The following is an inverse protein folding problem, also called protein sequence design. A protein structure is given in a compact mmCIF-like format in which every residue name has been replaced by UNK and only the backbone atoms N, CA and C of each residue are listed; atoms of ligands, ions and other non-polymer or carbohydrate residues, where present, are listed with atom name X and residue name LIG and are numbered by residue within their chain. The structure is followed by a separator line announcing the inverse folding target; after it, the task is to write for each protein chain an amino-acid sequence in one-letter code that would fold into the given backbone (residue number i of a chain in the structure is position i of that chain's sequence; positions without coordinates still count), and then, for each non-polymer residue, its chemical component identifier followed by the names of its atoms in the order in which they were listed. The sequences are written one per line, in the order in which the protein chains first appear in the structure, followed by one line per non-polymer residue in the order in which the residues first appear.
data_IF_992482743117
#
_entry.id   IF_992482743117
#
_cell.length_a   1.000
_cell.length_b   1.000
_cell.length_c   1.000
_cell.angle_alpha   90.00
_cell.angle_beta   90.00
_cell.angle_gamma   90.00
#
_symmetry.space_group_name_H-M   'P 1'
#
loop_
_entity.id
_entity.type
_entity.pdbx_description
1 polymer ?
#
# COMPACT_ATOMS: atom_id res chain seq x y z
N UNK A 1 4.24 6.84 20.94
CA UNK A 1 3.43 7.66 19.74
C UNK A 1 2.13 6.58 19.75
N UNK A 2 0.55 6.66 20.05
CA UNK A 2 -0.66 6.20 19.72
C UNK A 2 -0.81 6.83 18.27
N UNK A 3 -1.54 5.49 17.45
CA UNK A 3 -1.93 5.64 16.26
C UNK A 3 -3.08 7.04 16.30
N UNK A 4 -3.20 7.59 15.17
CA UNK A 4 -4.25 8.28 14.85
C UNK A 4 -5.58 7.83 14.90
N UNK A 5 -6.73 7.78 15.25
CA UNK A 5 -8.38 7.66 15.40
C UNK A 5 -8.89 8.66 13.87
N UNK A 6 -8.23 8.96 13.02
CA UNK A 6 -8.97 9.77 12.27
C UNK A 6 -8.34 9.19 10.55
N UNK A 7 -9.29 8.57 10.27
CA UNK A 7 -8.90 7.99 8.78
C UNK A 7 -8.28 9.07 7.93
N UNK A 8 -8.53 10.32 8.00
CA UNK A 8 -8.00 11.58 6.67
C UNK A 8 -6.47 11.76 7.06
N UNK A 9 -5.95 11.61 8.72
CA UNK A 9 -4.75 10.98 8.52
C UNK A 9 -3.89 9.93 8.48
N UNK A 10 -4.69 9.05 8.29
CA UNK A 10 -4.25 7.62 7.45
C UNK A 10 -4.19 8.26 5.91
N UNK A 11 -5.26 8.23 5.10
CA UNK A 11 -5.60 9.27 3.83
C UNK A 11 -4.08 9.66 3.75
N UNK A 12 -3.84 10.74 4.22
CA UNK A 12 -2.51 12.00 4.21
C UNK A 12 -1.59 11.05 3.50
N UNK A 13 -1.47 10.33 4.91
CA UNK A 13 0.08 9.82 4.67
C UNK A 13 -0.14 8.36 3.88
N UNK A 14 -1.12 7.98 3.28
CA UNK A 14 -0.71 6.70 1.97
C UNK A 14 -0.96 7.73 1.00
N UNK A 15 -1.48 9.30 0.40
CA UNK A 15 -0.79 9.74 -0.32
C UNK A 15 0.66 10.47 -0.52
N UNK A 16 0.99 10.62 0.49
CA UNK A 16 2.34 10.68 1.26
C UNK A 16 3.35 10.21 0.55
N UNK A 17 3.39 8.78 0.77
CA UNK A 17 3.78 7.74 0.30
C UNK A 17 3.86 7.64 -1.14
N UNK A 18 2.68 7.58 -1.71
CA UNK A 18 2.07 7.14 -2.76
C UNK A 18 3.10 8.39 -3.76
N UNK A 19 3.27 9.46 -3.57
CA UNK A 19 3.94 10.79 -4.05
C UNK A 19 5.11 10.62 -4.08
N UNK A 20 5.71 10.14 -2.62
CA UNK A 20 7.50 9.62 -2.60
C UNK A 20 7.50 8.28 -3.36
N UNK A 21 7.09 8.04 -3.72
CA UNK A 21 7.61 6.44 -4.82
C UNK A 21 7.59 7.15 -5.83
N UNK A 22 6.41 7.79 -6.58
CA UNK A 22 6.39 8.48 -7.85
C UNK A 22 7.61 9.62 -7.79
N UNK A 23 7.91 10.56 -6.78
CA UNK A 23 9.51 11.30 -7.08
C UNK A 23 10.73 10.42 -7.30
N UNK A 24 10.75 9.16 -6.28
CA UNK A 24 11.90 8.28 -6.30
C UNK A 24 11.78 7.78 -7.87
N UNK A 25 11.01 7.47 -8.18
CA UNK A 25 11.08 6.73 -10.01
C UNK A 25 11.41 7.16 -10.79
N UNK A 26 11.16 8.76 -10.32
CA UNK A 26 11.65 9.62 -11.59
C UNK A 26 13.03 9.99 -11.71
N UNK A 27 13.63 9.77 -10.15
CA UNK A 27 15.21 10.15 -9.97
C UNK A 27 16.08 9.14 -10.47
N UNK A 28 15.19 7.54 -10.49
CA UNK A 28 16.27 6.62 -10.93
C UNK A 28 17.22 6.28 -9.40
N UNK A 29 17.56 5.15 -9.32
CA UNK A 29 18.59 4.47 -8.42
C UNK A 29 18.05 3.94 -7.49
N UNK A 30 16.56 3.51 -7.44
CA UNK A 30 15.81 3.82 -5.73
C UNK A 30 14.61 3.00 -6.03
N UNK A 31 14.84 1.85 -6.51
CA UNK A 31 13.86 0.71 -6.99
C UNK A 31 13.19 0.03 -5.60
N UNK A 32 14.21 -0.07 -4.77
CA UNK A 32 13.32 -0.44 -3.38
C UNK A 32 12.55 -0.14 -2.83
N UNK A 33 13.06 1.68 -2.65
CA UNK A 33 12.24 2.57 -1.97
C UNK A 33 11.20 2.91 -2.28
N UNK A 34 11.01 2.93 -3.81
CA UNK A 34 9.47 3.11 -4.87
C UNK A 34 8.89 1.50 -4.45
N UNK A 35 9.33 0.68 -4.30
CA UNK A 35 8.00 -0.75 -3.89
C UNK A 35 7.97 -0.80 -2.37
N UNK A 36 9.19 0.01 -1.51
CA UNK A 36 8.43 -0.10 0.12
C UNK A 36 7.68 1.15 0.20
N UNK A 37 8.12 2.47 -0.67
CA UNK A 37 6.35 3.52 -0.42
C UNK A 37 5.25 2.72 -0.89
N UNK A 38 5.18 1.60 -2.37
CA UNK A 38 4.21 1.95 -2.89
C UNK A 38 3.44 0.49 -1.52
N UNK A 39 4.01 0.01 -1.06
CA UNK A 39 3.10 -1.25 -0.01
C UNK A 39 2.76 -0.38 1.25
N UNK A 40 3.36 0.38 1.37
CA UNK A 40 3.28 1.55 2.89
C UNK A 40 1.77 2.30 2.34
N UNK A 41 1.75 3.27 0.69
CA UNK A 41 1.04 4.19 1.01
C UNK A 41 -0.56 2.81 0.46
N UNK A 42 -0.52 1.54 -0.09
CA UNK A 42 -1.42 0.67 -0.36
C UNK A 42 -2.22 0.03 1.58
N UNK A 43 -0.76 -0.21 2.28
CA UNK A 43 -1.57 -0.30 3.53
C UNK A 43 -1.95 0.53 4.30
N UNK A 44 -1.87 2.08 4.50
CA UNK A 44 -2.23 2.97 4.88
C UNK A 44 -3.45 3.64 4.67
N UNK A 45 -3.55 3.39 3.27
CA UNK A 45 -4.78 3.45 2.15
C UNK A 45 -6.12 2.44 2.69
N UNK A 46 -5.66 0.98 2.68
CA UNK A 46 -6.29 -0.22 3.57
C UNK A 46 -7.15 0.41 4.70
N UNK A 47 -6.32 0.56 5.58
CA UNK A 47 -6.02 0.96 6.98
C UNK A 47 -7.09 2.35 7.36
N UNK A 48 -7.24 2.73 6.65
CA UNK A 48 -7.96 4.34 6.26
C UNK A 48 -9.42 4.05 6.02
N UNK A 49 -9.69 3.21 4.87
CA UNK A 49 -10.61 2.43 4.80
C UNK A 49 -11.51 1.73 5.70
N UNK A 50 -10.88 0.86 6.38
CA UNK A 50 -11.26 0.44 7.51
C UNK A 50 -11.69 0.97 8.62
N UNK A 51 -10.90 2.24 9.11
CA UNK A 51 -11.25 3.04 10.05
C UNK A 51 -12.23 3.78 10.01
N UNK A 52 -12.40 4.21 8.77
CA UNK A 52 -13.69 4.96 8.31
C UNK A 52 -15.14 4.19 8.21
N UNK A 53 -15.26 2.86 7.64
CA UNK A 53 -16.08 1.99 7.40
C UNK A 53 -16.84 1.48 9.41
N UNK A 54 -15.74 0.95 10.18
CA UNK A 54 -15.90 0.24 11.33
C UNK A 54 -15.63 1.13 12.75
N UNK A 55 -14.95 2.08 12.40
CA UNK A 55 -13.85 2.80 13.46
C UNK A 55 -12.98 2.54 14.23
N UNK A 56 -12.52 1.21 13.74
CA UNK A 56 -11.91 0.29 14.12
C UNK A 56 -10.17 0.37 13.38
N UNK A 57 -9.16 0.77 13.87
CA UNK A 57 -7.92 0.48 13.09
C UNK A 57 -7.70 -1.18 13.24
N UNK A 58 -7.26 -1.53 11.69
CA UNK A 58 -6.88 -2.79 11.75
C UNK A 58 -5.12 -2.77 11.99
N UNK A 59 -4.70 -4.47 12.76
CA UNK A 59 -4.11 -4.56 13.22
C UNK A 59 -3.14 -5.03 12.24
N UNK A 60 -1.71 -5.32 12.11
CA UNK A 60 -1.10 -5.78 11.44
C UNK A 60 -0.63 -5.24 9.74
N UNK A 61 -0.11 -6.11 9.27
CA UNK A 61 0.91 -5.00 7.82
C UNK A 61 0.70 -5.77 6.45
N UNK A 62 0.15 -6.66 6.86
CA UNK A 62 -0.17 -7.68 5.53
C UNK A 62 -1.26 -6.90 4.29
N UNK A 63 -0.85 -6.72 3.48
CA UNK A 63 -1.78 -5.97 2.57
C UNK A 63 -2.65 -7.03 1.97
N UNK A 64 -2.68 -8.21 1.86
CA UNK A 64 -4.02 -9.46 1.56
C UNK A 64 -4.43 -9.58 2.36
N UNK A 65 -4.07 -9.46 4.34
CA UNK A 65 -5.10 -9.24 5.05
C UNK A 65 -5.65 -7.87 5.21
N UNK A 66 -5.25 -6.72 4.81
CA UNK A 66 -6.09 -5.63 4.97
C UNK A 66 -6.74 -5.74 4.06
N UNK A 67 -6.82 -6.33 2.49
CA UNK A 67 -7.83 -6.92 1.55
C UNK A 67 -8.73 -7.11 1.91
N UNK A 68 -8.71 -8.23 2.56
CA UNK A 68 -9.64 -9.50 3.00
C UNK A 68 -10.33 -8.63 4.14
N UNK A 69 -10.08 -8.04 5.05
CA UNK A 69 -10.68 -7.37 5.89
C UNK A 69 -11.68 -6.39 4.78
N UNK A 70 -11.31 -5.55 4.32
CA UNK A 70 -12.22 -4.50 3.80
C UNK A 70 -13.04 -5.26 2.70
N UNK A 71 -12.76 -6.72 2.04
CA UNK A 71 -13.94 -7.54 0.87
C UNK A 71 -14.70 -7.91 1.79
N UNK A 72 -14.54 -8.08 3.23
CA UNK A 72 -15.76 -8.82 4.02
C UNK A 72 -17.20 -7.31 4.48
N UNK A 73 -16.49 -6.11 4.28
CA UNK A 73 -17.47 -5.13 4.45
C UNK A 73 -18.13 -4.68 3.02
N UNK A 74 -16.68 -5.07 1.80
CA UNK A 74 -17.58 -4.54 0.52
C UNK A 74 -16.86 -5.63 -0.78
N UNK A 75 -17.68 -6.14 -1.15
CA UNK A 75 -17.26 -7.46 -2.17
C UNK A 75 -15.96 -7.11 -3.15
N UNK A 76 -16.32 -5.73 -3.53
CA UNK A 76 -15.88 -5.12 -4.72
C UNK A 76 -14.09 -5.09 -4.80
N UNK A 77 -13.32 -5.22 -3.28
CA UNK A 77 -12.49 -5.14 -2.68
C UNK A 77 -11.56 -6.61 -2.96
N UNK A 78 -12.67 -7.63 -3.72
CA UNK A 78 -11.95 -8.94 -4.20
C UNK A 78 -10.80 -8.11 -5.51
N UNK A 79 -11.18 -7.54 -6.33
CA UNK A 79 -10.26 -6.94 -7.50
C UNK A 79 -8.65 -6.56 -6.23
N UNK A 80 -9.09 -6.18 -5.78
CA UNK A 80 -7.21 -5.18 -4.63
C UNK A 80 -7.08 -6.47 -4.50
N UNK A 81 -6.80 -7.78 -4.53
CA UNK A 81 -5.98 -9.30 -4.02
C UNK A 81 -5.22 -9.55 -5.12
N UNK A 82 -5.20 -9.07 -5.91
CA UNK A 82 -4.04 -9.54 -6.52
C UNK A 82 -2.86 -8.70 -6.32
N UNK A 83 -2.84 -7.29 -6.73
CA UNK A 83 -2.34 -6.16 -6.29
C UNK A 83 -1.63 -6.53 -5.45
N UNK A 84 -2.62 -6.59 -4.37
CA UNK A 84 -1.95 -6.49 -2.72
C UNK A 84 -1.53 -7.94 -2.45
N UNK A 85 -1.28 -9.05 -2.89
CA UNK A 85 -0.18 -9.81 -3.22
C UNK A 85 0.72 -9.79 -3.50
N UNK A 86 1.37 -8.73 -5.09
CA UNK A 86 2.30 -8.73 -5.58
C UNK A 86 3.08 -7.79 -4.81
N UNK A 87 2.29 -6.44 -4.23
CA UNK A 87 2.97 -5.84 -3.54
C UNK A 87 3.66 -6.31 -1.97
N UNK A 88 2.55 -7.59 -1.42
CA UNK A 88 3.25 -7.85 -0.42
C UNK A 88 4.73 -8.77 -0.42
N UNK A 89 5.35 -9.13 -1.29
CA UNK A 89 6.31 -10.17 -1.85
C UNK A 89 7.36 -8.92 -1.57
N UNK A 90 7.22 -7.23 -2.07
CA UNK A 90 8.43 -6.67 -2.24
C UNK A 90 8.44 -6.29 -0.55
N UNK A 91 7.75 -6.51 -0.01
CA UNK A 91 7.83 -5.95 1.57
C UNK A 91 8.59 -6.21 2.64
N UNK A 92 9.12 -7.52 2.32
CA UNK A 92 10.37 -8.07 3.29
C UNK A 92 12.21 -7.86 2.26
N UNK A 93 11.71 -8.27 1.36
CA UNK A 93 13.46 -8.07 -0.05
C UNK A 93 13.65 -6.70 0.60
N UNK A 94 13.03 -5.35 0.03
CA UNK A 94 13.52 -4.16 0.25
C UNK A 94 13.95 -3.61 1.84
N UNK A 95 13.76 -4.21 3.01
CA UNK A 95 13.70 -3.79 4.14
C UNK A 95 14.99 -3.95 4.65
N UNK A 96 15.95 -4.90 4.54
CA UNK A 96 17.34 -5.48 4.52
C UNK A 96 18.21 -5.72 4.04
N UNK A 97 19.08 -5.33 4.07
CA UNK A 97 20.47 -6.05 2.75
C UNK A 97 20.14 -8.06 3.52
N UNK A 98 19.88 -8.37 2.24
CA UNK A 98 19.96 -9.72 2.32
C UNK A 98 21.21 -10.35 1.62
N UNK A 99 22.15 -11.28 2.37
CA UNK A 99 23.09 -11.96 1.24
C UNK A 99 22.52 -13.11 0.15
N UNK A 100 21.18 -12.94 0.22
CA UNK A 100 20.39 -13.94 -0.70
C UNK A 100 19.02 -13.30 -1.24
N UNK A 101 19.06 -12.49 -2.03
CA UNK A 101 17.30 -12.04 -2.49
C UNK A 101 17.12 -11.36 -4.15
N UNK A 102 15.69 -11.29 -4.16
CA UNK A 102 15.53 -10.89 -5.47
C UNK A 102 15.82 -9.51 -5.04
N UNK A 103 16.45 -8.95 -6.87
CA UNK A 103 17.26 -7.29 -6.78
C UNK A 103 15.56 -7.02 -7.55
N UNK A 104 15.00 -5.78 -6.62
CA UNK A 104 13.73 -4.99 -7.02
C UNK A 104 14.53 -4.76 -8.59
N UNK A 105 13.80 -5.03 -9.40
CA UNK A 105 14.16 -3.97 -10.65
C UNK A 105 13.47 -2.59 -11.14
N UNK A 106 13.50 -1.82 -11.79
CA UNK A 106 13.07 -0.69 -12.11
C UNK A 106 11.35 -1.22 -12.80
N UNK A 107 11.62 -2.16 -13.81
CA UNK A 107 10.15 -3.25 -14.13
C UNK A 107 9.08 -3.13 -12.80
N UNK A 108 9.88 -4.64 -11.75
CA UNK A 108 8.87 -4.13 -10.66
C UNK A 108 8.56 -3.11 -10.27
N UNK A 109 9.82 -2.13 -9.77
CA UNK A 109 9.53 -0.80 -9.28
C UNK A 109 8.32 -0.14 -9.78
N UNK A 110 8.08 -0.40 -11.23
CA UNK A 110 7.22 0.49 -12.10
C UNK A 110 5.71 -0.20 -11.74
N UNK A 111 5.64 -1.40 -11.92
CA UNK A 111 4.38 -2.65 -11.55
C UNK A 111 4.03 -1.99 -10.22
N UNK A 112 4.88 -2.42 -9.51
CA UNK A 112 4.47 -1.94 -8.12
C UNK A 112 3.62 -1.00 -7.62
N UNK A 113 4.72 0.16 -8.33
CA UNK A 113 4.15 1.47 -8.16
C UNK A 113 2.72 1.80 -8.76
N UNK A 114 2.30 1.06 -10.07
CA UNK A 114 1.01 0.88 -10.35
C UNK A 114 0.09 0.39 -9.74
N UNK A 115 0.25 -0.75 -9.68
CA UNK A 115 -0.60 -1.51 -8.82
C UNK A 115 -1.11 -0.65 -7.29
N UNK A 116 -0.23 -0.09 -7.11
CA UNK A 116 -0.17 0.73 -5.49
C UNK A 116 -1.39 1.85 -5.87
N UNK A 117 -1.18 2.71 -7.01
CA UNK A 117 -1.95 3.80 -7.19
C UNK A 117 -3.44 3.29 -8.11
N UNK A 118 -3.31 1.79 -8.72
CA UNK A 118 -4.82 1.38 -8.43
C UNK A 118 -5.35 1.00 -7.65
N UNK A 119 -4.79 0.52 -6.57
CA UNK A 119 -5.53 -0.19 -5.18
C UNK A 119 -5.87 1.76 -4.43
N UNK A 120 -5.01 2.31 -4.52
CA UNK A 120 -5.35 3.66 -3.39
C UNK A 120 -6.34 4.42 -4.24
N UNK A 121 -6.36 4.74 -5.59
CA UNK A 121 -7.68 5.27 -6.42
C UNK A 121 -9.02 4.39 -6.07
N UNK A 122 -8.61 3.24 -6.13
CA UNK A 122 -10.19 2.69 -6.16
C UNK A 122 -10.80 2.70 -4.66
N UNK A 123 -9.66 2.26 -3.96
CA UNK A 123 -10.18 2.37 -2.27
C UNK A 123 -10.66 4.24 -1.75
N UNK A 124 -10.15 5.43 -2.22
CA UNK A 124 -10.30 6.63 -2.53
C UNK A 124 -12.35 6.76 -2.88
N UNK A 125 -12.29 6.31 -3.92
CA UNK A 125 -13.55 6.04 -4.80
C UNK A 125 -14.89 5.56 -3.77
N UNK A 126 -14.19 4.29 -3.32
CA UNK A 126 -14.68 3.75 -2.37
C UNK A 126 -15.87 4.64 -0.76
N UNK A 127 -14.49 5.29 -0.68
CA UNK A 127 -14.26 6.22 0.40
C UNK A 127 -15.00 7.68 -0.22
N UNK A 128 -15.53 7.88 -1.26
CA UNK A 128 -16.22 9.24 -1.77
C UNK A 128 -15.37 10.37 -1.87
N UNK A 129 -13.61 9.83 -2.12
CA UNK A 129 -12.83 10.70 -2.03
C UNK A 129 -12.33 11.57 -3.30
#
# INVERSE_FOLDING_TARGET
MVDSKKFEDWVRKAEQDLRGAQTLLKHGDANELVAFHSQQAVEKMLKAYLLHKVEKLAEGHSLVYLSRECQRLDKDFSQTMADARELNNYYIETRYPADEGTEVTNNDAKEGLAAAVRVVEFTKKKMGL
#
